data_IF_558505345775
#
_entry.id   IF_558505345775
#
_cell.length_a   1.000
_cell.length_b   1.000
_cell.length_c   1.000
_cell.angle_alpha   90.00
_cell.angle_beta   90.00
_cell.angle_gamma   90.00
#
_symmetry.space_group_name_H-M   'P 1'
#
loop_
_entity.id
_entity.type
_entity.pdbx_description
1 polymer ?
#
# COMPACT_ATOMS: atom_id res chain seq x y z
N UNK A 1 -15.54 -29.75 -7.86
CA UNK A 1 -15.10 -28.78 -7.04
C UNK A 1 -14.86 -29.42 -5.77
N UNK A 2 -13.66 -29.81 -5.46
CA UNK A 2 -13.02 -30.24 -4.07
C UNK A 2 -11.74 -29.40 -3.69
N UNK A 3 -12.50 -28.35 -2.77
CA UNK A 3 -11.96 -27.59 -1.66
C UNK A 3 -10.91 -29.04 -0.90
N UNK A 4 -9.41 -29.30 -1.46
CA UNK A 4 -8.71 -29.97 -0.82
C UNK A 4 -9.14 -29.96 0.86
N UNK A 5 -9.03 -30.74 2.06
CA UNK A 5 -9.01 -31.07 3.00
C UNK A 5 -8.05 -30.04 3.64
N UNK A 6 -6.58 -29.51 2.89
CA UNK A 6 -5.75 -28.94 3.79
C UNK A 6 -5.96 -27.09 3.75
N UNK A 7 -6.51 -26.96 2.18
CA UNK A 7 -7.28 -25.77 2.79
C UNK A 7 -8.39 -25.06 3.94
N UNK A 8 -9.35 -26.15 4.45
CA UNK A 8 -10.26 -26.22 5.07
C UNK A 8 -9.48 -26.04 6.67
N UNK A 9 -8.55 -26.76 6.49
CA UNK A 9 -7.93 -26.93 7.98
C UNK A 9 -7.04 -25.72 8.14
N UNK A 10 -6.30 -24.91 7.40
CA UNK A 10 -5.58 -23.77 7.08
C UNK A 10 -6.34 -22.35 7.53
N UNK A 11 -7.71 -22.64 6.92
CA UNK A 11 -8.68 -21.45 7.22
C UNK A 11 -9.28 -21.43 8.78
N UNK A 12 -9.40 -23.12 9.40
CA UNK A 12 -9.56 -23.41 10.57
C UNK A 12 -8.86 -22.88 11.77
N UNK A 13 -7.22 -23.15 11.54
CA UNK A 13 -5.76 -22.22 12.03
C UNK A 13 -5.92 -20.74 11.87
N UNK A 14 -6.19 -20.45 10.82
CA UNK A 14 -6.23 -18.73 10.91
C UNK A 14 -7.15 -18.39 12.04
N UNK A 15 -8.42 -18.84 11.39
CA UNK A 15 -9.61 -18.10 12.26
C UNK A 15 -9.17 -18.52 13.54
N UNK A 16 -9.16 -19.79 13.95
CA UNK A 16 -8.74 -19.68 15.65
C UNK A 16 -7.74 -19.13 16.49
N UNK A 17 -6.51 -18.54 15.53
CA UNK A 17 -5.68 -17.54 15.49
C UNK A 17 -6.10 -16.10 16.29
N UNK A 18 -6.72 -15.85 15.07
CA UNK A 18 -7.49 -14.80 15.29
C UNK A 18 -8.65 -14.42 16.68
N UNK A 19 -9.36 -15.29 16.54
CA UNK A 19 -10.39 -15.47 17.98
C UNK A 19 -9.31 -15.40 19.01
N UNK A 20 -8.06 -16.42 19.12
CA UNK A 20 -7.50 -16.42 20.29
C UNK A 20 -6.85 -14.72 20.71
N UNK A 21 -6.48 -14.43 19.52
CA UNK A 21 -5.61 -12.85 20.03
C UNK A 21 -7.06 -12.07 20.06
N UNK A 22 -8.47 -12.08 19.89
CA UNK A 22 -9.44 -11.06 20.16
C UNK A 22 -9.31 -11.45 21.71
N UNK A 23 -10.07 -12.53 22.10
CA UNK A 23 -9.69 -13.36 23.54
C UNK A 23 -8.60 -12.99 24.70
N UNK A 24 -7.57 -12.63 24.00
CA UNK A 24 -6.54 -12.64 24.87
C UNK A 24 -6.14 -10.80 24.72
N UNK A 25 -6.69 -9.86 23.83
CA UNK A 25 -7.07 -8.53 24.27
C UNK A 25 -8.30 -8.23 25.21
N UNK A 26 -9.64 -8.84 24.93
CA UNK A 26 -10.64 -8.60 25.53
C UNK A 26 -10.40 -9.04 27.09
N UNK A 27 -9.77 -10.23 27.73
CA UNK A 27 -9.21 -10.37 28.84
C UNK A 27 -8.19 -9.24 29.42
N UNK A 28 -7.35 -8.91 28.51
CA UNK A 28 -6.12 -7.99 28.64
C UNK A 28 -7.00 -6.94 29.47
N UNK A 29 -7.79 -6.33 28.28
CA UNK A 29 -8.61 -4.66 28.84
C UNK A 29 -9.69 -5.36 30.43
N UNK A 30 -10.10 -6.69 30.26
CA UNK A 30 -10.86 -6.55 31.37
C UNK A 30 -10.47 -6.59 32.89
N UNK A 31 -8.82 -7.33 32.91
CA UNK A 31 -7.72 -7.30 33.75
C UNK A 31 -6.67 -6.80 34.36
N UNK A 32 -5.80 -7.01 33.70
CA UNK A 32 -4.75 -6.05 33.91
C UNK A 32 -4.45 -5.12 33.16
N UNK A 33 -5.13 -4.61 32.49
CA UNK A 33 -5.48 -3.27 31.89
C UNK A 33 -6.85 -2.39 31.75
N UNK A 34 -7.21 -2.41 32.93
CA UNK A 34 -8.47 -2.20 33.33
C UNK A 34 -8.63 -0.92 33.40
N UNK A 35 -7.49 -0.40 34.23
CA UNK A 35 -7.06 1.25 34.24
C UNK A 35 -6.48 2.25 33.41
N UNK A 36 -5.76 1.21 32.32
CA UNK A 36 -5.07 1.53 30.88
C UNK A 36 -6.35 2.17 29.65
N UNK A 37 -6.04 3.20 29.05
CA UNK A 37 -6.22 3.71 27.87
C UNK A 37 -7.12 2.87 27.20
N UNK A 38 -6.88 1.26 27.06
CA UNK A 38 -6.94 0.46 25.76
C UNK A 38 -8.48 -0.09 26.20
N UNK A 39 -9.37 -0.06 24.90
CA UNK A 39 -10.24 -0.25 25.22
C UNK A 39 -11.17 -1.55 25.43
N UNK A 40 -12.21 -1.97 24.97
CA UNK A 40 -12.46 -3.51 24.80
C UNK A 40 -13.10 -3.33 23.58
N UNK A 41 -12.98 -4.78 23.68
CA UNK A 41 -13.25 -5.20 21.62
C UNK A 41 -14.93 -5.08 21.40
N UNK A 42 -15.55 -5.02 22.59
CA UNK A 42 -17.03 -4.62 22.41
C UNK A 42 -17.48 -2.92 22.04
N UNK A 43 -16.54 -2.28 22.95
CA UNK A 43 -16.79 -0.97 23.04
C UNK A 43 -16.30 -0.41 21.82
N UNK A 44 -15.37 -1.33 21.10
CA UNK A 44 -14.87 -0.35 20.23
C UNK A 44 -15.41 -0.75 18.37
N UNK A 45 -16.32 -2.04 19.06
CA UNK A 45 -17.05 -2.44 18.04
C UNK A 45 -18.79 -1.79 17.96
N UNK A 46 -19.00 -1.04 19.03
CA UNK A 46 -19.95 0.08 19.62
C UNK A 46 -19.56 0.81 19.07
N UNK A 47 -18.49 1.17 19.07
CA UNK A 47 -18.45 2.90 18.39
C UNK A 47 -18.39 2.80 17.15
N UNK A 48 -18.07 1.65 16.58
CA UNK A 48 -17.85 1.74 15.20
C UNK A 48 -19.34 1.09 14.40
N UNK A 49 -20.08 0.87 14.82
CA UNK A 49 -21.40 0.78 14.50
C UNK A 49 -21.89 1.90 14.59
N UNK A 50 -22.30 2.43 15.83
CA UNK A 50 -22.63 3.77 16.25
C UNK A 50 -22.74 5.11 15.37
N UNK A 51 -21.03 5.16 14.68
CA UNK A 51 -21.13 6.03 13.56
C UNK A 51 -21.43 5.83 12.63
N UNK A 52 -21.96 4.22 12.41
CA UNK A 52 -22.70 3.78 11.06
C UNK A 52 -21.95 4.21 9.63
N UNK A 53 -22.53 3.62 8.38
CA UNK A 53 -21.88 3.63 7.52
C UNK A 53 -21.76 4.59 6.77
N UNK A 54 -22.39 5.70 6.69
CA UNK A 54 -22.18 6.51 5.93
C UNK A 54 -21.26 7.43 6.48
N UNK A 55 -20.43 7.28 7.59
CA UNK A 55 -19.16 8.14 8.23
C UNK A 55 -18.47 7.23 7.75
N UNK A 56 -17.99 6.32 7.95
CA UNK A 56 -17.29 5.11 7.61
C UNK A 56 -16.87 5.46 6.11
N UNK A 57 -17.63 5.44 5.35
CA UNK A 57 -17.51 5.29 3.89
C UNK A 57 -17.20 6.81 3.34
N UNK A 58 -17.76 7.83 3.82
CA UNK A 58 -17.84 9.04 3.86
C UNK A 58 -15.64 9.54 3.85
N UNK A 59 -15.22 8.64 5.43
CA UNK A 59 -13.88 9.52 5.78
C UNK A 59 -12.74 8.42 5.52
N UNK A 60 -13.22 6.84 5.36
CA UNK A 60 -12.33 6.36 4.62
C UNK A 60 -12.26 6.19 3.34
N UNK A 61 -13.32 6.32 2.01
CA UNK A 61 -13.52 6.84 0.78
C UNK A 61 -12.80 8.06 0.33
N UNK A 62 -12.48 9.14 1.17
CA UNK A 62 -11.89 10.38 1.10
C UNK A 62 -10.47 10.05 0.95
N UNK A 63 -9.84 9.15 1.92
CA UNK A 63 -8.47 8.61 2.26
C UNK A 63 -7.83 7.34 0.66
N UNK A 64 -9.04 6.85 0.65
CA UNK A 64 -8.81 5.88 -0.44
C UNK A 64 -8.47 6.42 -2.07
N UNK A 65 -9.69 7.19 -2.46
CA UNK A 65 -9.16 8.09 -3.53
C UNK A 65 -8.06 8.45 -3.39
N UNK A 66 -7.72 9.88 -2.73
CA UNK A 66 -6.19 9.91 -2.12
C UNK A 66 -5.10 9.31 -2.52
N UNK A 67 -5.32 8.06 -1.66
CA UNK A 67 -3.60 7.15 -1.82
C UNK A 67 -3.85 6.16 -3.35
N UNK A 68 -5.21 6.14 -3.76
CA UNK A 68 -5.72 5.66 -5.52
C UNK A 68 -4.86 6.43 -6.36
N UNK A 69 -5.06 7.92 -5.98
CA UNK A 69 -4.32 8.90 -7.20
C UNK A 69 -2.92 8.94 -6.78
N UNK A 70 -2.18 8.68 -5.86
CA UNK A 70 -0.81 8.81 -5.17
C UNK A 70 -0.28 7.60 -5.61
N UNK A 71 -0.99 6.55 -5.54
CA UNK A 71 -0.59 5.02 -5.82
C UNK A 71 -0.35 5.21 -7.58
N UNK A 72 -1.37 5.41 -8.03
CA UNK A 72 -1.33 5.47 -9.57
C UNK A 72 0.12 6.33 -9.80
N UNK A 73 0.00 7.95 -9.51
CA UNK A 73 1.15 9.05 -10.08
C UNK A 73 2.88 8.16 -9.36
N UNK A 74 2.71 7.67 -8.12
CA UNK A 74 3.98 7.09 -7.65
C UNK A 74 4.47 5.86 -8.83
N UNK A 75 3.36 4.66 -9.00
CA UNK A 75 3.50 3.85 -9.44
C UNK A 75 3.92 4.26 -11.11
N UNK A 76 3.37 5.14 -11.76
CA UNK A 76 3.81 5.48 -13.30
C UNK A 76 4.79 6.14 -12.99
N UNK A 77 5.61 7.02 -12.53
CA UNK A 77 7.09 7.63 -12.14
C UNK A 77 7.92 6.68 -11.79
N UNK A 78 7.69 5.38 -10.97
CA UNK A 78 8.74 4.23 -10.76
C UNK A 78 8.58 3.54 -12.23
N UNK A 79 7.96 2.93 -13.15
CA UNK A 79 7.59 2.40 -14.07
C UNK A 79 8.70 3.33 -14.93
N UNK A 80 8.55 4.27 -15.44
CA UNK A 80 9.27 5.18 -15.96
C UNK A 80 10.60 5.41 -15.31
N UNK A 81 10.83 5.45 -14.75
CA UNK A 81 12.32 5.69 -14.01
C UNK A 81 13.45 4.51 -14.12
N UNK A 82 12.62 3.06 -13.63
CA UNK A 82 12.79 1.67 -13.42
C UNK A 82 13.19 1.46 -15.61
N UNK A 83 12.10 1.72 -16.33
CA UNK A 83 12.28 1.79 -18.02
C UNK A 83 13.99 2.51 -18.46
N UNK A 84 13.55 3.83 -17.85
CA UNK A 84 14.95 4.89 -17.91
C UNK A 84 16.22 4.12 -17.57
N UNK A 85 16.45 3.28 -16.65
CA UNK A 85 17.69 2.57 -16.10
C UNK A 85 17.96 1.08 -16.74
N UNK A 86 17.00 0.78 -17.39
CA UNK A 86 17.15 -0.53 -18.83
C UNK A 86 17.61 0.35 -19.97
N UNK A 87 17.35 1.59 -20.42
CA UNK A 87 17.22 2.15 -21.78
C UNK A 87 18.38 2.58 -21.48
N UNK A 88 19.21 3.38 -20.31
CA UNK A 88 20.08 4.38 -20.37
C UNK A 88 20.95 3.68 -19.22
N UNK A 89 21.83 2.61 -19.54
CA UNK A 89 22.71 2.49 -18.31
C UNK A 89 23.93 3.29 -18.01
N UNK A 90 24.51 4.31 -18.39
CA UNK A 90 25.09 5.56 -17.73
C UNK A 90 24.20 6.59 -16.58
N UNK A 91 22.87 6.02 -16.75
CA UNK A 91 22.12 7.11 -15.87
C UNK A 91 22.04 6.13 -14.69
N UNK A 92 22.01 4.96 -15.00
CA UNK A 92 22.17 3.72 -13.77
C UNK A 92 22.15 4.26 -12.63
N UNK A 93 22.96 4.28 -12.11
CA UNK A 93 23.58 5.14 -10.86
C UNK A 93 22.82 6.03 -10.45
N UNK A 94 23.06 7.09 -11.20
CA UNK A 94 22.26 8.25 -10.59
C UNK A 94 20.69 8.03 -10.31
N UNK A 95 20.52 7.36 -10.96
CA UNK A 95 18.69 7.23 -10.85
C UNK A 95 18.38 6.35 -10.02
N UNK A 96 19.25 5.04 -9.77
CA UNK A 96 19.21 4.52 -8.64
C UNK A 96 19.37 5.15 -6.84
N UNK A 97 20.31 6.34 -7.19
CA UNK A 97 20.59 6.87 -6.00
C UNK A 97 19.13 7.57 -5.55
N UNK A 98 18.69 8.64 -6.75
CA UNK A 98 17.57 8.63 -6.46
C UNK A 98 16.38 8.41 -5.96
N UNK A 99 16.35 7.40 -6.44
CA UNK A 99 15.44 5.78 -5.79
C UNK A 99 15.29 5.67 -4.49
N UNK A 100 16.87 5.51 -4.13
CA UNK A 100 17.34 5.35 -2.94
C UNK A 100 17.08 6.42 -1.90
N UNK A 101 17.46 8.11 -2.39
CA UNK A 101 17.21 8.91 -1.33
C UNK A 101 15.84 9.18 -1.27
N UNK A 102 15.19 9.12 -2.35
CA UNK A 102 13.41 8.57 -1.91
C UNK A 102 12.85 8.24 -0.87
N UNK A 103 13.57 7.16 -0.59
CA UNK A 103 13.11 6.01 0.32
C UNK A 103 14.12 6.38 1.78
N UNK A 104 15.08 6.85 1.20
CA UNK A 104 15.50 7.63 3.05
C UNK A 104 15.07 8.80 3.70
N UNK A 105 14.31 9.35 2.93
CA UNK A 105 13.93 11.12 3.71
C UNK A 105 12.64 10.67 4.41
N UNK A 106 12.10 10.50 5.79
CA UNK A 106 11.31 10.23 6.47
C UNK A 106 10.19 10.97 5.92
N UNK A 107 9.12 9.85 5.74
CA UNK A 107 7.76 10.80 5.19
C UNK A 107 6.98 12.05 6.08
N UNK A 108 7.11 11.49 7.61
CA UNK A 108 7.11 12.47 8.48
C UNK A 108 7.54 13.75 8.89
N UNK A 109 9.13 13.72 8.58
CA UNK A 109 9.38 14.96 8.06
C UNK A 109 9.61 15.57 6.64
N UNK A 110 8.78 14.84 5.75
CA UNK A 110 8.69 15.79 4.53
C UNK A 110 7.32 16.32 4.29
N UNK A 111 5.95 15.76 4.98
CA UNK A 111 4.81 15.89 5.16
C UNK A 111 4.82 17.34 5.14
N UNK A 112 5.15 18.42 6.58
CA UNK A 112 5.07 19.49 6.83
C UNK A 112 5.74 20.48 5.04
N UNK A 113 6.62 20.19 4.61
CA UNK A 113 7.03 20.63 3.69
C UNK A 113 6.61 20.88 2.63
N UNK A 114 5.60 19.49 2.09
CA UNK A 114 5.00 19.41 1.04
C UNK A 114 3.66 20.25 1.17
N UNK A 115 2.99 19.90 2.60
CA UNK A 115 2.13 20.92 2.99
C UNK A 115 2.43 22.65 2.59
N UNK A 116 3.38 23.01 3.45
CA UNK A 116 4.25 24.30 3.04
C UNK A 116 4.05 25.02 1.36
N UNK A 117 4.40 23.66 1.04
CA UNK A 117 4.18 23.95 -1.03
C UNK A 117 3.35 23.87 -1.27
N UNK A 118 1.95 23.05 -1.22
CA UNK A 118 1.21 22.83 -2.19
C UNK A 118 -0.01 23.26 -1.42
N UNK A 119 -0.17 23.68 -0.19
CA UNK A 119 -1.15 24.49 0.77
C UNK A 119 -2.39 23.41 1.14
N UNK A 120 -3.37 24.20 0.99
CA UNK A 120 -4.94 23.27 1.78
C UNK A 120 -5.58 22.95 0.74
N UNK A 121 -5.98 21.47 0.40
CA UNK A 121 -7.24 21.26 -0.26
C UNK A 121 -8.25 22.25 -0.79
N UNK A 122 -9.17 22.45 -1.94
CA UNK A 122 -9.86 23.36 -1.90
C UNK A 122 -11.42 22.68 -1.40
N UNK A 123 -12.11 23.14 -0.88
CA UNK A 123 -13.55 22.68 -0.28
C UNK A 123 -13.94 21.50 -0.63
N UNK A 124 -14.10 20.33 0.38
CA UNK A 124 -14.27 19.18 -0.24
C UNK A 124 -13.66 18.39 -1.54
N UNK A 125 -12.44 19.08 -2.07
CA UNK A 125 -11.61 18.81 -2.86
C UNK A 125 -10.31 17.81 -1.89
N UNK A 126 -9.73 17.03 -2.82
CA UNK A 126 -8.67 16.16 -2.08
C UNK A 126 -7.98 16.98 -1.86
N UNK A 127 -6.63 16.26 -1.04
CA UNK A 127 -5.38 16.54 -0.26
C UNK A 127 -4.58 16.32 -1.25
N UNK A 128 -3.97 17.42 -2.39
CA UNK A 128 -2.44 17.31 -2.84
C UNK A 128 -1.47 16.94 -2.35
N UNK A 129 -1.23 17.33 -0.71
CA UNK A 129 -0.33 16.98 0.24
C UNK A 129 -0.29 15.13 0.64
N UNK A 130 -1.46 14.73 0.78
CA UNK A 130 -1.92 13.30 1.02
C UNK A 130 -1.30 12.54 -0.79
N UNK A 131 -1.78 12.72 -1.57
CA UNK A 131 -1.88 12.51 -2.65
C UNK A 131 -0.45 12.22 -3.43
N UNK A 132 0.53 13.22 -3.16
CA UNK A 132 2.27 13.98 -3.16
C UNK A 132 3.11 12.62 -2.17
N UNK A 133 2.64 12.57 -0.54
CA UNK A 133 3.22 11.40 -0.12
C UNK A 133 2.87 9.99 -0.05
N UNK A 134 1.18 9.82 -0.65
CA UNK A 134 1.19 8.71 -1.18
C UNK A 134 1.69 8.26 -2.44
N UNK A 135 2.12 9.07 -3.33
CA UNK A 135 3.10 8.65 -4.75
C UNK A 135 4.81 8.16 -4.06
N UNK A 136 5.18 8.99 -3.46
CA UNK A 136 6.45 8.91 -2.65
C UNK A 136 6.86 7.78 -1.82
N UNK A 137 5.46 7.29 -0.85
CA UNK A 137 5.47 6.18 -0.26
C UNK A 137 5.71 4.32 -1.48
N UNK A 138 5.50 4.76 -2.71
CA UNK A 138 5.32 3.92 -3.54
C UNK A 138 6.12 3.94 -4.60
N UNK A 139 6.52 4.81 -4.68
CA UNK A 139 7.78 5.25 -5.93
C UNK A 139 8.76 4.36 -6.25
N UNK A 140 9.76 4.16 -5.29
CA UNK A 140 10.68 3.66 -4.45
C UNK A 140 10.71 1.71 -4.75
N UNK A 141 9.89 1.41 -4.41
CA UNK A 141 9.49 -0.14 -4.24
C UNK A 141 8.60 -0.88 -5.73
N UNK A 142 8.39 0.28 -6.40
CA UNK A 142 7.59 0.25 -7.61
C UNK A 142 8.96 0.46 -8.66
N UNK A 143 9.93 1.33 -8.19
CA UNK A 143 11.26 1.67 -9.20
C UNK A 143 12.06 0.33 -8.63
N UNK A 144 12.23 -0.40 -7.51
CA UNK A 144 13.23 -1.64 -7.08
C UNK A 144 12.33 -2.59 -8.01
N UNK A 145 11.13 -3.02 -7.75
CA UNK A 145 10.52 -4.28 -8.17
C UNK A 145 10.47 -4.54 -9.64
N UNK A 146 10.28 -3.01 -10.42
CA UNK A 146 10.51 -3.14 -12.00
C UNK A 146 11.55 -3.66 -12.09
N UNK A 147 12.91 -2.92 -11.92
CA UNK A 147 14.11 -3.26 -12.09
C UNK A 147 14.65 -4.51 -12.06
N UNK A 148 14.47 -5.17 -10.92
CA UNK A 148 14.41 -6.23 -10.34
C UNK A 148 13.96 -7.45 -11.63
N UNK A 149 12.42 -6.84 -12.24
CA UNK A 149 11.73 -7.70 -12.76
C UNK A 149 11.96 -7.75 -14.10
N UNK A 150 12.47 -6.34 -14.78
CA UNK A 150 12.94 -6.90 -15.62
C UNK A 150 13.99 -7.19 -16.40
N UNK A 151 14.87 -7.34 -15.15
CA UNK A 151 16.14 -8.10 -15.12
C UNK A 151 16.10 -9.63 -15.20
N UNK A 152 15.10 -10.05 -14.44
CA UNK A 152 14.79 -11.65 -13.96
C UNK A 152 14.55 -12.40 -15.86
N UNK A 153 14.37 -11.56 -17.06
CA UNK A 153 13.90 -12.09 -18.18
C UNK A 153 15.40 -13.27 -18.72
N UNK A 154 14.70 -14.33 -19.01
CA UNK A 154 15.82 -15.12 -19.13
C UNK A 154 16.47 -15.04 -20.59
N UNK A 155 17.82 -15.23 -20.34
CA UNK A 155 18.99 -14.63 -21.69
C UNK A 155 18.55 -15.49 -23.02
N UNK A 156 18.38 -16.60 -22.87
CA UNK A 156 18.56 -17.37 -24.18
C UNK A 156 17.00 -16.45 -25.28
N UNK A 157 16.17 -16.11 -24.10
CA UNK A 157 15.01 -15.56 -24.91
C UNK A 157 15.26 -14.26 -25.82
N UNK A 158 16.28 -12.78 -24.99
CA UNK A 158 16.68 -11.77 -25.11
C UNK A 158 17.33 -12.22 -26.50
N UNK A 159 18.34 -13.55 -27.14
CA UNK A 159 19.30 -13.39 -27.78
C UNK A 159 18.58 -14.12 -28.58
N UNK A 160 17.19 -14.50 -28.67
CA UNK A 160 16.33 -15.01 -29.58
C UNK A 160 15.81 -13.44 -30.73
N UNK A 161 15.31 -12.79 -29.77
CA UNK A 161 15.17 -11.41 -30.28
C UNK A 161 15.92 -10.64 -30.70
N UNK A 162 17.50 -10.77 -30.62
CA UNK A 162 18.58 -10.03 -30.92
C UNK A 162 18.56 -10.80 -32.74
N UNK A 163 18.76 -12.12 -32.78
CA UNK A 163 19.04 -12.89 -34.07
C UNK A 163 17.79 -12.28 -34.62
N UNK A 164 16.86 -12.36 -34.16
CA UNK A 164 15.99 -11.90 -35.32
C UNK A 164 15.93 -10.08 -35.80
N UNK A 165 16.94 -9.21 -35.28
CA UNK A 165 17.47 -8.32 -35.70
C UNK A 165 16.86 -7.42 -34.90
N UNK A 166 16.34 -7.69 -33.51
CA UNK A 166 15.46 -6.74 -32.68
C UNK A 166 16.43 -6.12 -31.59
N UNK A 167 16.79 -5.03 -31.48
CA UNK A 167 17.09 -4.53 -30.56
C UNK A 167 16.36 -3.82 -28.75
N UNK A 168 17.25 -3.26 -28.12
CA UNK A 168 16.81 -3.46 -26.96
C UNK A 168 15.43 -2.90 -26.38
N UNK A 169 14.51 -2.11 -27.46
CA UNK A 169 13.31 -1.44 -27.15
C UNK A 169 12.23 -2.48 -27.38
N UNK A 170 12.58 -3.86 -28.30
CA UNK A 170 12.11 -5.01 -28.98
C UNK A 170 12.39 -6.01 -27.71
N UNK A 171 13.36 -6.19 -26.89
CA UNK A 171 13.43 -6.85 -25.73
C UNK A 171 12.63 -6.48 -25.13
N UNK A 172 12.53 -5.26 -24.60
CA UNK A 172 11.96 -4.71 -23.31
C UNK A 172 10.31 -5.02 -23.49
N UNK A 173 10.05 -4.87 -24.49
CA UNK A 173 8.22 -4.60 -24.74
C UNK A 173 7.95 -6.32 -25.16
N UNK A 174 8.71 -7.32 -25.69
CA UNK A 174 8.57 -8.59 -25.85
C UNK A 174 8.73 -9.82 -24.97
N UNK A 175 9.64 -9.24 -24.30
CA UNK A 175 10.32 -10.51 -23.37
C UNK A 175 10.11 -9.83 -21.91
N UNK A 176 11.15 -9.04 -21.44
CA UNK A 176 10.92 -8.15 -20.18
C UNK A 176 9.91 -7.49 -19.20
N UNK A 177 9.36 -6.89 -20.23
CA UNK A 177 7.62 -6.29 -19.95
C UNK A 177 7.12 -7.63 -19.22
N UNK A 178 7.15 -8.72 -19.86
CA UNK A 178 6.25 -10.14 -19.58
C UNK A 178 6.69 -10.65 -18.57
N UNK A 179 8.09 -10.98 -18.48
CA UNK A 179 8.97 -11.26 -17.23
C UNK A 179 8.92 -10.60 -15.89
N UNK A 180 8.66 -9.23 -16.81
CA UNK A 180 8.36 -8.21 -15.12
C UNK A 180 7.10 -8.30 -14.57
N UNK A 181 6.13 -9.02 -15.23
CA UNK A 181 4.72 -8.49 -14.64
C UNK A 181 4.56 -9.23 -13.17
N UNK A 182 5.43 -10.06 -13.03
CA UNK A 182 5.37 -11.05 -11.39
C UNK A 182 6.03 -10.21 -10.44
N UNK A 183 6.92 -9.39 -10.76
CA UNK A 183 7.71 -8.54 -9.90
C UNK A 183 7.34 -7.14 -9.64
N UNK A 184 6.70 -6.87 -10.88
CA UNK A 184 5.74 -5.67 -10.93
C UNK A 184 4.25 -5.54 -9.77
N UNK A 185 3.57 -6.32 -10.29
CA UNK A 185 2.49 -6.84 -9.16
C UNK A 185 2.98 -7.16 -7.74
N UNK A 186 4.00 -7.72 -7.16
CA UNK A 186 4.63 -8.08 -6.22
C UNK A 186 5.06 -6.61 -5.38
N UNK A 187 5.41 -5.72 -6.42
CA UNK A 187 5.67 -4.22 -5.73
C UNK A 187 4.70 -3.81 -5.32
N UNK A 188 3.80 -3.54 -6.22
CA UNK A 188 2.32 -2.64 -6.52
C UNK A 188 1.55 -3.70 -5.38
N UNK A 189 1.61 -4.47 -4.35
CA UNK A 189 1.01 -5.14 -3.90
C UNK A 189 1.26 -4.56 -2.36
N UNK A 190 2.65 -4.72 -2.53
CA UNK A 190 3.36 -4.06 -0.96
C UNK A 190 3.15 -2.47 -0.83
N UNK A 191 3.14 -2.10 -2.04
CA UNK A 191 3.07 -0.39 -2.60
C UNK A 191 1.47 0.10 -1.98
N UNK A 192 0.89 -0.84 -2.17
CA UNK A 192 -0.79 -0.42 -2.25
C UNK A 192 -0.71 0.01 -0.92
N UNK A 193 -0.86 -0.65 0.44
CA UNK A 193 -0.92 -0.33 1.78
C UNK A 193 0.18 1.05 1.92
N UNK A 194 1.28 0.98 1.52
CA UNK A 194 1.74 1.92 1.91
C UNK A 194 1.96 3.71 1.25
N UNK A 195 1.02 3.25 0.14
CA UNK A 195 0.33 4.72 -0.26
C UNK A 195 -0.97 4.57 0.35
N UNK A 196 -1.60 4.10 1.25
CA UNK A 196 -2.90 4.33 1.77
C UNK A 196 -2.19 5.12 3.02
N UNK A 197 -0.92 4.67 3.82
CA UNK A 197 -0.43 4.87 5.11
C UNK A 197 0.23 6.29 4.57
N UNK A 198 0.81 6.76 3.15
CA UNK A 198 0.94 8.10 3.26
C UNK A 198 0.00 9.16 3.08
N UNK A 199 -1.49 8.94 2.28
CA UNK A 199 -2.37 9.33 2.42
C UNK A 199 -2.64 9.66 3.71
N UNK A 200 -3.02 8.96 4.89
CA UNK A 200 -3.21 9.32 5.76
C UNK A 200 -2.36 10.13 6.72
N UNK A 201 -1.03 10.27 6.75
CA UNK A 201 0.15 10.88 6.95
C UNK A 201 -0.28 12.77 6.52
N UNK A 202 -0.47 12.69 4.81
CA UNK A 202 -0.57 14.08 4.34
C UNK A 202 -2.12 14.65 4.70
N UNK A 203 -3.00 13.49 5.27
CA UNK A 203 -4.22 13.96 5.71
C UNK A 203 -4.05 14.74 7.02
N UNK A 204 -3.44 13.70 7.42
CA UNK A 204 -2.83 14.44 9.28
C UNK A 204 -1.89 15.91 9.43
N UNK A 205 -1.26 16.14 8.03
CA UNK A 205 -0.88 17.74 8.25
C UNK A 205 -1.72 18.45 7.72
N UNK A 206 -2.72 18.05 6.62
CA UNK A 206 -3.59 18.99 5.26
C UNK A 206 -4.22 19.32 5.11
N UNK A 207 -5.02 20.18 6.61
CA UNK A 207 -5.82 20.92 6.75
C UNK A 207 -7.69 20.15 6.17
N UNK A 208 -7.21 18.86 5.95
CA UNK A 208 -8.82 18.01 4.97
C UNK A 208 -9.47 18.23 6.39
N UNK A 209 -10.89 18.61 5.56
CA UNK A 209 -12.45 18.77 5.90
C UNK A 209 -13.12 16.79 6.60
N UNK A 210 -12.42 16.11 5.18
CA UNK A 210 -12.71 14.77 5.53
C UNK A 210 -11.76 13.93 5.21
N UNK A 211 -11.58 12.36 5.87
CA UNK A 211 -10.53 11.34 5.54
C UNK A 211 -10.40 10.89 6.91
N UNK A 212 -9.27 9.92 6.51
CA UNK A 212 -9.52 9.21 8.20
C UNK A 212 -8.36 9.96 9.11
N UNK A 213 -7.35 10.79 8.66
CA UNK A 213 -6.59 11.40 9.64
C UNK A 213 -7.55 12.50 11.02
N UNK A 214 -8.21 13.04 9.80
CA UNK A 214 -8.87 13.91 10.43
C UNK A 214 -9.81 13.02 11.94
N UNK A 215 -10.29 11.81 11.33
CA UNK A 215 -11.41 11.14 12.42
C UNK A 215 -10.07 10.89 13.71
N UNK A 216 -9.04 10.01 13.16
CA UNK A 216 -8.23 9.88 14.21
C UNK A 216 -7.77 11.06 15.16
N UNK A 217 -7.36 12.33 14.66
CA UNK A 217 -7.03 13.63 15.47
C UNK A 217 -8.14 14.14 16.22
N UNK A 218 -9.68 13.77 15.92
CA UNK A 218 -10.90 14.50 16.48
C UNK A 218 -10.45 13.77 17.97
N UNK A 219 -10.24 12.07 17.64
CA UNK A 219 -10.32 11.24 18.72
C UNK A 219 -9.41 11.24 19.76
N UNK A 220 -7.91 11.85 18.84
CA UNK A 220 -7.02 11.85 19.82
C UNK A 220 -7.22 13.13 20.66
N UNK A 221 -8.17 14.32 20.24
CA UNK A 221 -8.00 15.60 21.11
C UNK A 221 -8.76 15.45 21.97
N UNK A 222 -10.23 14.28 21.74
CA UNK A 222 -11.52 14.34 22.90
C UNK A 222 -10.66 12.83 23.88
N UNK A 223 -10.03 12.59 23.69
CA UNK A 223 -9.52 11.34 24.36
C UNK A 223 -10.20 10.21 24.17
N UNK A 224 -10.62 10.19 22.91
CA UNK A 224 -11.63 8.74 22.75
C UNK A 224 -10.90 7.65 21.80
N UNK A 225 -10.32 6.86 23.19
CA UNK A 225 -9.82 5.43 22.84
C UNK A 225 -10.60 4.61 21.89
N UNK A 226 -11.73 4.42 22.17
CA UNK A 226 -12.80 3.70 21.24
C UNK A 226 -12.61 3.82 20.21
N UNK A 227 -12.71 5.17 19.41
CA UNK A 227 -12.64 5.72 18.05
C UNK A 227 -11.38 5.71 17.28
N UNK A 228 -10.19 6.44 18.39
CA UNK A 228 -8.85 5.96 17.82
C UNK A 228 -8.92 4.49 17.37
N UNK A 229 -8.94 3.88 18.57
CA UNK A 229 -9.17 2.04 17.73
C UNK A 229 -9.55 1.58 16.94
N UNK A 230 -11.25 1.88 16.81
CA UNK A 230 -11.97 1.49 15.60
C UNK A 230 -11.11 2.40 14.18
N UNK A 231 -10.89 3.50 14.47
CA UNK A 231 -10.05 3.99 13.41
C UNK A 231 -8.89 3.10 12.55
N UNK A 232 -8.19 2.69 13.86
CA UNK A 232 -6.84 2.07 13.18
C UNK A 232 -7.38 0.37 12.72
N UNK A 233 -7.82 -0.56 13.66
CA UNK A 233 -8.64 -1.03 13.09
C UNK A 233 -8.75 -1.37 11.46
N UNK A 234 -10.12 0.03 11.61
CA UNK A 234 -10.75 0.26 9.73
C UNK A 234 -9.40 0.46 8.85
N UNK A 235 -8.51 1.09 9.16
CA UNK A 235 -7.06 1.05 8.42
C UNK A 235 -6.54 0.06 8.50
N UNK A 236 -6.62 -0.83 9.10
CA UNK A 236 -5.64 -2.43 8.62
C UNK A 236 -6.57 -3.08 7.92
N UNK A 237 -8.19 -3.31 8.21
CA UNK A 237 -8.83 -4.04 6.85
C UNK A 237 -8.56 -3.33 6.12
N UNK A 238 -9.12 -1.93 5.75
CA UNK A 238 -8.34 -1.41 3.93
C UNK A 238 -6.98 -1.82 3.56
N UNK A 239 -6.21 -1.37 3.94
CA UNK A 239 -4.82 -1.97 3.66
C UNK A 239 -4.86 -3.83 3.32
N UNK A 240 -4.95 -4.21 5.10
CA UNK A 240 -5.00 -5.83 4.35
C UNK A 240 -5.89 -5.84 3.35
N UNK A 241 -6.91 -5.55 2.99
CA UNK A 241 -8.07 -5.79 1.48
C UNK A 241 -7.39 -5.45 0.26
N UNK A 242 -6.59 -4.54 0.13
CA UNK A 242 -5.87 -4.35 -0.91
C UNK A 242 -4.81 -4.52 -1.09
N UNK A 243 -4.11 -5.46 0.38
CA UNK A 243 -3.14 -6.18 -0.26
C UNK A 243 -3.07 -7.71 -0.72
N UNK A 244 -4.70 -8.48 -0.06
CA UNK A 244 -4.85 -9.36 -0.40
C UNK A 244 -5.81 -9.35 -1.89
N UNK A 245 -5.85 -8.50 -2.26
CA UNK A 245 -6.93 -8.17 -3.65
C UNK A 245 -5.74 -8.23 -4.99
N UNK A 246 -4.43 -7.50 -4.63
CA UNK A 246 -2.92 -7.17 -5.75
C UNK A 246 -2.90 -8.91 -5.59
N UNK A 247 -2.74 -9.31 -4.07
CA UNK A 247 -2.12 -10.56 -4.81
C UNK A 247 -3.21 -11.30 -5.07
N UNK A 248 -4.08 -11.72 -5.08
CA UNK A 248 -5.12 -12.33 -6.29
C UNK A 248 -5.18 -12.01 -7.40
N UNK A 249 -5.11 -10.58 -7.77
CA UNK A 249 -4.77 -10.28 -9.52
C UNK A 249 -3.39 -11.02 -9.68
N UNK A 250 -2.64 -10.38 -9.01
CA UNK A 250 -1.20 -11.47 -9.26
C UNK A 250 -1.24 -12.71 -9.66
N UNK A 251 -1.85 -13.56 -8.74
CA UNK A 251 -1.84 -15.05 -9.17
C UNK A 251 -2.78 -15.31 -9.90
N UNK A 252 -3.94 -14.35 -10.65
CA UNK A 252 -4.40 -14.39 -11.99
C UNK A 252 -3.64 -14.09 -12.92
N UNK A 253 -3.20 -12.91 -13.06
CA UNK A 253 -2.13 -11.67 -14.20
C UNK A 253 -0.84 -12.67 -14.57
N UNK A 254 -0.95 -13.28 -13.56
CA UNK A 254 0.62 -14.18 -14.12
C UNK A 254 1.02 -15.84 -13.09
N UNK A 255 0.27 -16.22 -13.90
CA UNK A 255 -0.03 -18.07 -13.78
C UNK A 255 1.28 -18.65 -13.63
N UNK A 256 2.52 -17.92 -14.56
CA UNK A 256 3.52 -18.63 -14.87
C UNK A 256 4.72 -18.64 -13.98
N UNK A 257 4.28 -17.96 -13.13
CA UNK A 257 4.79 -17.40 -12.06
C UNK A 257 4.66 -18.52 -11.06
N UNK A 258 3.77 -19.40 -10.99
CA UNK A 258 3.54 -20.18 -10.54
C UNK A 258 4.87 -21.56 -9.85
N UNK A 259 5.57 -21.79 -10.27
CA UNK A 259 6.71 -22.19 -10.46
C UNK A 259 8.03 -21.81 -9.97
N UNK A 260 8.28 -20.52 -9.55
CA UNK A 260 9.31 -20.13 -9.04
C UNK A 260 9.09 -19.50 -7.40
N UNK A 261 8.30 -20.26 -6.63
CA UNK A 261 8.15 -19.80 -5.24
C UNK A 261 7.54 -21.28 -4.49
N UNK A 262 8.04 -22.06 -4.97
CA UNK A 262 8.31 -22.64 -3.39
C UNK A 262 9.42 -23.24 -2.29
#
# INVERSE_FOLDING_TARGET
>A
MHLSRASTRSLGTGAAGILALVAVWWLAALTVLSGARVPTPDGVLGTAVDAGWGFWSLHFGMTIQEASVGFLYGTLAGLVVASLVLLLPVAEPVLMQVAVMSYCVPLVAIAPVLFIVIGNPDEGARSGTATALAALAVFFTTVVGTVLGLRSADRASLDVVRVFGGGRVRQLQKVQLISALPSILAAMRIGAPAAFLGAILGEYVGGVQRGVALVLKIAQQNVDVEQAWAVGIGCALVAGTVYAVLGLVGRVVTPWSRGATS
#
